data_IF_093990579664
#
_entry.id   IF_093990579664
#
_cell.length_a   1.000
_cell.length_b   1.000
_cell.length_c   1.000
_cell.angle_alpha   90.00
_cell.angle_beta   90.00
_cell.angle_gamma   90.00
#
_symmetry.space_group_name_H-M   'P 1'
#
loop_
_entity.id
_entity.type
_entity.pdbx_description
1 polymer ?
#
# COMPACT_ATOMS: atom_id res chain seq x y z
N UNK A 1 -22.12 47.87 -52.01
CA UNK A 1 -21.54 47.74 -53.00
C UNK A 1 -20.57 46.49 -53.19
N UNK A 2 -21.21 45.58 -54.12
CA UNK A 2 -21.05 44.89 -55.50
C UNK A 2 -19.78 44.08 -55.36
N UNK A 3 -20.13 43.21 -55.24
CA UNK A 3 -20.10 41.83 -56.77
C UNK A 3 -19.49 41.33 -57.23
N UNK A 4 -18.80 40.16 -57.65
CA UNK A 4 -18.71 39.32 -58.55
C UNK A 4 -18.25 37.54 -58.21
N UNK A 5 -18.94 37.11 -58.39
CA UNK A 5 -19.09 35.99 -59.11
C UNK A 5 -18.54 35.77 -60.31
N UNK A 6 -18.35 35.20 -61.27
CA UNK A 6 -18.68 33.69 -61.37
C UNK A 6 -17.08 32.90 -62.10
N UNK A 7 -18.19 31.01 -61.61
CA UNK A 7 -18.17 30.06 -62.60
C UNK A 7 -17.43 29.82 -63.65
N UNK A 8 -17.45 28.39 -64.06
CA UNK A 8 -17.32 27.75 -65.38
C UNK A 8 -16.55 26.48 -64.93
N UNK A 9 -17.33 25.21 -64.76
CA UNK A 9 -17.79 24.52 -65.84
C UNK A 9 -16.56 23.16 -66.81
N UNK A 10 -16.89 22.05 -66.22
CA UNK A 10 -17.01 21.06 -67.09
C UNK A 10 -16.17 19.87 -68.10
N UNK A 11 -16.35 18.99 -67.72
CA UNK A 11 -15.32 18.14 -68.61
C UNK A 11 -15.34 16.72 -68.04
N UNK A 12 -15.56 15.59 -67.90
CA UNK A 12 -16.07 14.41 -68.52
C UNK A 12 -14.89 13.52 -68.74
N UNK A 13 -15.00 12.29 -68.25
CA UNK A 13 -15.33 10.81 -68.69
C UNK A 13 -13.12 10.17 -68.83
N UNK A 14 -13.67 9.10 -68.72
CA UNK A 14 -12.87 7.81 -68.82
C UNK A 14 -13.03 7.19 -67.57
N UNK A 15 -13.39 6.37 -67.05
CA UNK A 15 -13.54 5.03 -67.80
C UNK A 15 -11.91 3.77 -67.23
N UNK A 16 -12.47 2.67 -66.59
CA UNK A 16 -11.79 1.67 -66.80
C UNK A 16 -11.40 1.19 -65.25
N UNK A 17 -11.90 0.38 -64.81
CA UNK A 17 -12.19 -1.28 -64.71
C UNK A 17 -11.06 -1.87 -63.30
N UNK A 18 -11.28 -2.98 -62.61
CA UNK A 18 -10.35 -2.83 -61.21
C UNK A 18 -9.44 -3.50 -61.43
N UNK A 19 -8.19 -3.77 -60.57
CA UNK A 19 -7.71 -4.58 -60.16
C UNK A 19 -7.45 -4.87 -59.05
N UNK A 20 -7.47 -6.14 -58.44
CA UNK A 20 -7.62 -6.82 -57.06
C UNK A 20 -6.00 -6.61 -56.56
N UNK A 21 -5.76 -6.03 -56.26
CA UNK A 21 -4.44 -6.03 -55.26
C UNK A 21 -4.82 -7.16 -53.69
N UNK A 22 -4.34 -8.19 -53.47
CA UNK A 22 -3.72 -8.87 -52.43
C UNK A 22 -2.75 -8.02 -51.82
N UNK A 23 -3.12 -7.48 -50.84
CA UNK A 23 -2.08 -7.19 -50.52
C UNK A 23 -2.16 -7.51 -48.59
N UNK A 24 -0.98 -8.98 -48.22
CA UNK A 24 -0.86 -9.79 -47.27
C UNK A 24 -1.23 -8.73 -46.01
N UNK A 25 -2.05 -8.39 -44.84
CA UNK A 25 -1.86 -8.19 -43.68
C UNK A 25 -1.33 -8.82 -43.22
N UNK A 26 -0.16 -8.30 -43.18
CA UNK A 26 0.90 -8.74 -41.76
C UNK A 26 0.89 -8.46 -40.57
N UNK A 27 0.29 -9.52 -39.63
CA UNK A 27 -0.10 -9.69 -38.39
C UNK A 27 1.07 -9.65 -37.89
N UNK A 28 1.20 -8.14 -37.49
CA UNK A 28 2.43 -7.64 -36.32
C UNK A 28 2.24 -8.55 -34.88
N UNK A 29 2.23 -9.31 -34.82
CA UNK A 29 2.17 -9.92 -33.41
C UNK A 29 3.55 -9.58 -32.50
N UNK A 30 2.98 -8.02 -31.91
CA UNK A 30 3.53 -7.94 -30.83
C UNK A 30 3.83 -9.09 -29.65
N UNK A 31 4.85 -9.61 -30.18
CA UNK A 31 5.21 -10.69 -28.78
C UNK A 31 5.32 -10.32 -27.73
N UNK A 32 4.12 -10.56 -26.95
CA UNK A 32 3.52 -10.99 -25.29
C UNK A 32 5.11 -11.85 -25.21
N UNK A 33 6.13 -11.03 -24.59
CA UNK A 33 7.31 -11.62 -23.89
C UNK A 33 6.78 -12.27 -22.43
N UNK A 34 6.84 -13.82 -22.61
CA UNK A 34 6.35 -14.37 -21.86
C UNK A 34 6.34 -13.87 -20.03
N UNK A 35 5.67 -13.25 -19.62
CA UNK A 35 5.96 -13.22 -18.23
C UNK A 35 6.51 -13.76 -17.23
N UNK A 36 7.35 -13.29 -16.65
CA UNK A 36 8.61 -13.86 -15.77
C UNK A 36 7.78 -14.35 -14.55
N UNK A 37 7.42 -15.33 -14.43
CA UNK A 37 6.18 -15.60 -13.24
C UNK A 37 6.50 -15.15 -12.27
N UNK A 38 5.84 -13.82 -11.31
CA UNK A 38 5.79 -13.45 -10.47
C UNK A 38 5.84 -14.79 -9.24
N UNK A 39 7.31 -14.62 -8.60
CA UNK A 39 7.26 -16.06 -7.70
C UNK A 39 6.34 -15.52 -6.92
N UNK A 40 4.99 -16.59 -6.34
CA UNK A 40 3.99 -15.86 -5.50
C UNK A 40 4.13 -15.45 -3.99
N UNK A 41 4.20 -14.26 -3.96
CA UNK A 41 5.65 -13.39 -2.84
C UNK A 41 4.70 -14.38 -1.40
N UNK A 42 3.53 -14.34 -1.03
CA UNK A 42 3.25 -15.14 -0.07
C UNK A 42 3.78 -16.41 0.43
N UNK A 43 4.92 -17.44 -0.16
CA UNK A 43 5.24 -18.25 0.14
C UNK A 43 6.78 -17.76 1.03
N UNK A 44 7.05 -16.74 0.68
CA UNK A 44 8.37 -16.50 0.91
C UNK A 44 8.31 -15.85 2.41
N UNK A 45 7.49 -14.77 2.32
CA UNK A 45 6.45 -14.64 3.32
C UNK A 45 5.78 -15.91 4.78
N UNK A 46 5.23 -16.93 4.63
CA UNK A 46 5.13 -17.58 5.15
C UNK A 46 6.21 -19.50 5.55
N UNK A 47 7.43 -18.98 4.63
CA UNK A 47 8.69 -19.67 5.18
C UNK A 47 9.47 -18.61 6.07
N UNK A 48 9.55 -17.53 6.03
CA UNK A 48 10.11 -17.04 6.87
C UNK A 48 9.08 -16.43 8.10
N UNK A 49 8.31 -16.53 7.92
CA UNK A 49 6.90 -16.32 9.08
C UNK A 49 7.04 -17.74 10.10
N UNK A 50 7.05 -19.13 9.68
CA UNK A 50 7.54 -20.01 10.62
C UNK A 50 8.30 -20.03 11.30
N UNK A 51 9.92 -19.36 11.61
CA UNK A 51 10.81 -19.05 12.00
C UNK A 51 11.42 -17.77 12.43
N UNK A 52 10.91 -16.56 12.08
CA UNK A 52 11.37 -15.42 11.72
C UNK A 52 10.11 -14.44 13.12
N UNK A 53 8.73 -15.20 12.92
CA UNK A 53 7.89 -14.80 13.67
C UNK A 53 7.94 -14.95 15.36
N UNK A 54 8.24 -16.16 15.47
CA UNK A 54 7.87 -16.91 16.97
C UNK A 54 9.49 -16.00 17.32
N UNK A 55 10.71 -16.22 16.85
CA UNK A 55 11.53 -15.62 17.20
C UNK A 55 11.43 -13.98 17.65
N UNK A 56 11.00 -13.25 16.86
CA UNK A 56 10.96 -11.82 16.79
C UNK A 56 9.70 -11.40 18.32
N UNK A 57 8.37 -12.42 18.36
CA UNK A 57 7.98 -12.81 19.20
C UNK A 57 8.43 -12.49 20.38
N UNK A 58 9.62 -13.57 20.57
CA UNK A 58 9.84 -13.67 21.98
C UNK A 58 10.88 -13.03 22.41
N UNK A 59 11.70 -12.60 21.01
CA UNK A 59 13.29 -11.52 21.34
C UNK A 59 12.45 -10.21 22.16
N UNK A 60 11.44 -9.82 21.54
CA UNK A 60 10.81 -8.26 21.72
C UNK A 60 9.69 -8.66 22.77
N UNK A 61 9.13 -9.74 23.29
CA UNK A 61 8.38 -10.04 23.88
C UNK A 61 7.36 -8.80 24.00
N UNK A 62 6.80 -9.36 22.50
CA UNK A 62 5.96 -8.52 21.40
C UNK A 62 4.35 -9.15 22.35
N UNK A 63 3.80 -8.16 22.92
CA UNK A 63 2.18 -8.31 23.12
C UNK A 63 1.38 -7.42 22.33
N UNK A 64 0.63 -8.49 21.86
CA UNK A 64 -0.54 -7.89 20.57
C UNK A 64 -2.12 -7.61 21.39
N UNK A 65 -2.56 -6.68 21.49
CA UNK A 65 -4.12 -5.90 21.17
C UNK A 65 -4.96 -6.10 20.54
N UNK A 66 -6.16 -6.27 20.05
CA UNK A 66 -7.29 -5.94 19.52
C UNK A 66 -6.68 -7.01 17.96
N UNK A 67 -5.68 -7.70 18.06
CA UNK A 67 -5.55 -8.58 16.67
C UNK A 67 -6.79 -9.41 16.20
N UNK A 68 -7.92 -9.47 16.86
CA UNK A 68 -9.01 -9.45 16.13
C UNK A 68 -9.74 -8.72 15.44
N UNK A 69 -9.95 -7.24 15.58
CA UNK A 69 -9.47 -6.33 14.60
C UNK A 69 -9.09 -6.31 13.23
N UNK A 70 -8.45 -7.54 13.03
CA UNK A 70 -7.34 -7.36 11.72
C UNK A 70 -8.86 -8.72 10.73
N UNK A 71 -9.36 -8.33 9.75
CA UNK A 71 -9.95 -9.12 8.78
C UNK A 71 -9.21 -10.04 8.57
N UNK A 72 -9.95 -11.80 8.48
CA UNK A 72 -9.52 -13.07 8.75
C UNK A 72 -9.05 -12.91 7.06
N UNK A 73 -10.12 -11.91 6.25
CA UNK A 73 -9.90 -12.43 4.54
C UNK A 73 -10.20 -11.37 3.92
N UNK A 74 -9.80 -11.05 2.57
CA UNK A 74 -9.81 -9.20 2.02
C UNK A 74 -8.91 -8.74 1.59
N UNK A 75 -8.76 -7.55 1.45
CA UNK A 75 -7.89 -6.50 1.39
C UNK A 75 -7.78 -5.15 2.55
N UNK A 76 -6.64 -5.42 3.26
CA UNK A 76 -6.44 -4.14 4.47
C UNK A 76 -6.03 -3.53 4.31
N UNK A 77 -6.01 -2.31 4.61
CA UNK A 77 -5.01 -1.43 4.83
C UNK A 77 -4.46 -1.20 6.39
N UNK A 78 -3.23 -1.48 6.90
CA UNK A 78 -2.39 -1.32 8.04
C UNK A 78 -1.95 0.33 8.08
N UNK A 79 -2.90 1.39 8.90
CA UNK A 79 -2.08 2.32 9.50
C UNK A 79 -1.46 2.51 10.36
N UNK A 80 0.27 2.63 10.56
CA UNK A 80 0.66 2.39 11.56
C UNK A 80 1.78 3.57 11.87
N UNK A 81 2.18 4.16 12.99
CA UNK A 81 3.25 5.19 13.26
C UNK A 81 4.44 4.54 13.42
N UNK A 82 5.43 5.48 13.24
CA UNK A 82 6.75 5.02 12.76
C UNK A 82 7.52 5.58 13.29
N UNK A 83 7.87 4.88 14.18
CA UNK A 83 9.59 5.03 14.76
C UNK A 83 10.62 4.75 15.08
N UNK A 84 10.83 3.25 14.76
CA UNK A 84 12.20 2.33 14.12
C UNK A 84 12.30 1.99 12.59
N UNK A 85 12.96 1.62 12.10
CA UNK A 85 13.27 0.72 11.42
C UNK A 85 12.47 -0.71 11.75
N UNK A 86 12.67 -1.35 12.42
CA UNK A 86 11.89 -2.42 13.10
C UNK A 86 10.59 -2.42 13.12
N UNK A 87 9.51 -1.19 13.19
CA UNK A 87 8.25 -1.58 12.97
C UNK A 87 7.64 -2.38 11.89
N UNK A 88 7.41 -2.22 10.70
CA UNK A 88 7.49 -3.14 9.79
C UNK A 88 7.79 -4.78 10.23
N UNK A 89 8.50 -4.83 10.53
CA UNK A 89 9.66 -6.81 10.72
C UNK A 89 8.59 -6.73 11.85
N UNK A 90 8.43 -6.20 13.26
CA UNK A 90 8.08 -6.17 14.28
C UNK A 90 5.77 -6.33 14.48
N UNK A 91 5.57 -5.17 12.77
CA UNK A 91 4.12 -5.39 13.10
C UNK A 91 3.87 -6.80 12.19
N UNK A 92 4.67 -7.44 10.70
CA UNK A 92 4.63 -8.47 10.14
C UNK A 92 4.71 -10.20 10.97
N UNK A 93 5.77 -9.58 12.46
CA UNK A 93 5.19 -10.62 12.98
C UNK A 93 4.45 -11.15 14.38
N UNK A 94 3.66 -9.65 14.68
CA UNK A 94 2.58 -9.39 15.27
C UNK A 94 1.32 -10.26 14.71
N UNK A 95 1.35 -10.22 13.33
CA UNK A 95 0.56 -10.48 12.62
C UNK A 95 -0.11 -12.08 11.64
N UNK A 96 -1.33 -12.76 12.02
CA UNK A 96 -1.54 -13.65 11.65
C UNK A 96 -1.19 -13.99 9.82
N UNK A 97 -1.44 -12.94 8.90
CA UNK A 97 -1.92 -13.12 7.67
C UNK A 97 -0.58 -12.17 7.46
N UNK A 98 0.04 -12.14 6.05
CA UNK A 98 1.25 -11.63 5.15
C UNK A 98 0.30 -10.25 5.19
N UNK A 99 1.31 -9.19 5.01
CA UNK A 99 1.43 -7.83 5.27
C UNK A 99 2.81 -7.82 3.87
N UNK A 100 2.29 -6.59 2.88
CA UNK A 100 3.19 -6.15 2.49
C UNK A 100 3.20 -4.72 2.70
N UNK A 101 4.70 -4.01 2.99
CA UNK A 101 5.33 -2.70 2.79
C UNK A 101 5.90 -2.40 1.74
N UNK A 102 5.72 -0.99 1.87
CA UNK A 102 6.42 -0.15 0.98
C UNK A 102 7.48 -0.08 1.54
N UNK A 103 9.08 0.40 0.83
CA UNK A 103 10.27 0.62 1.39
C UNK A 103 11.05 0.84 0.88
N UNK A 104 11.70 2.53 1.44
CA UNK A 104 13.14 3.21 0.79
C UNK A 104 13.75 2.09 -0.67
N UNK A 105 12.89 2.85 -2.19
CA UNK A 105 14.12 2.17 -3.07
C UNK A 105 15.79 1.36 -3.02
N UNK A 106 16.29 2.44 -2.39
CA UNK A 106 17.70 2.21 -2.02
C UNK A 106 18.10 0.53 -1.18
N UNK A 107 16.76 0.25 -0.41
CA UNK A 107 17.37 -0.55 0.40
C UNK A 107 16.89 -2.28 -0.56
N UNK A 108 16.40 -2.29 -1.60
CA UNK A 108 16.44 -2.88 -2.90
C UNK A 108 17.72 -3.39 -3.27
N UNK A 109 18.82 -3.43 -2.71
CA UNK A 109 20.11 -3.66 -3.65
C UNK A 109 20.67 -4.51 -2.72
N UNK A 110 21.60 -5.77 -3.50
CA UNK A 110 22.14 -6.86 -3.03
C UNK A 110 21.17 -7.61 -2.23
N UNK A 111 21.82 -9.06 -1.66
CA UNK A 111 21.22 -9.86 -0.86
C UNK A 111 20.19 -9.19 -0.01
N UNK A 112 20.07 -8.10 0.68
CA UNK A 112 18.84 -7.70 1.37
C UNK A 112 17.52 -7.39 0.75
N UNK A 113 18.13 -6.65 -0.78
CA UNK A 113 16.84 -6.05 -1.72
C UNK A 113 16.35 -7.67 -2.57
N UNK A 114 17.41 -8.60 -2.16
CA UNK A 114 16.55 -10.00 -2.71
C UNK A 114 15.59 -10.31 -1.67
N UNK A 115 15.77 -10.49 -0.76
CA UNK A 115 15.04 -10.77 0.71
C UNK A 115 14.08 -10.13 0.86
N UNK A 116 13.75 -8.75 0.49
CA UNK A 116 12.82 -7.96 0.70
C UNK A 116 11.79 -8.34 -0.45
N UNK A 117 12.18 -8.31 -1.69
CA UNK A 117 11.16 -8.80 -2.66
C UNK A 117 10.78 -10.29 -2.65
N UNK A 118 11.38 -10.73 -1.77
CA UNK A 118 11.24 -12.36 -1.39
C UNK A 118 9.80 -12.33 -0.43
N UNK A 119 9.93 -11.64 0.72
CA UNK A 119 8.81 -11.98 1.80
C UNK A 119 8.12 -10.76 1.12
N UNK A 120 7.80 -10.04 -0.25
CA UNK A 120 6.57 -9.46 -0.75
C UNK A 120 6.79 -7.99 -0.68
N UNK A 121 7.89 -7.35 -0.43
CA UNK A 121 7.89 -5.93 0.44
C UNK A 121 8.18 -5.31 -1.03
N UNK A 122 7.77 -4.30 -1.47
CA UNK A 122 7.99 -3.35 -2.71
C UNK A 122 8.71 -1.93 -2.24
N UNK A 123 9.16 -1.51 -3.08
CA UNK A 123 10.08 -0.32 -3.55
C UNK A 123 9.49 1.05 -3.39
N UNK A 124 9.67 1.73 -3.15
CA UNK A 124 8.70 3.55 -3.46
C UNK A 124 9.80 4.15 -3.44
N UNK A 125 10.00 4.78 -4.98
CA UNK A 125 10.73 6.36 -4.60
C UNK A 125 10.18 7.55 -4.11
N UNK A 126 10.81 8.34 -3.76
CA UNK A 126 10.31 9.38 -2.53
C UNK A 126 10.36 10.86 -3.74
N UNK A 127 10.05 12.06 -3.35
CA UNK A 127 10.30 12.84 -4.23
C UNK A 127 8.91 13.25 -5.46
N UNK A 128 7.97 12.24 -5.42
CA UNK A 128 7.10 12.59 -6.46
C UNK A 128 5.60 11.28 -6.56
N UNK A 129 5.14 11.23 -7.55
CA UNK A 129 4.34 10.28 -7.52
C UNK A 129 4.87 8.91 -8.23
N UNK A 130 5.22 7.68 -7.59
CA UNK A 130 5.55 6.65 -8.11
C UNK A 130 4.49 6.01 -8.57
N UNK A 131 4.36 5.64 -10.08
CA UNK A 131 3.49 4.88 -10.37
C UNK A 131 3.22 3.73 -10.04
N UNK A 132 4.59 3.39 -10.14
CA UNK A 132 4.81 1.48 -10.23
C UNK A 132 4.86 1.24 -8.80
N UNK A 133 4.37 1.79 -7.48
CA UNK A 133 4.04 1.73 -6.35
C UNK A 133 2.89 1.84 -6.04
N UNK A 134 2.22 2.60 -7.05
CA UNK A 134 0.50 2.64 -6.82
C UNK A 134 -0.07 1.37 -7.56
N UNK A 135 0.58 0.62 -8.71
CA UNK A 135 0.13 -0.51 -9.52
C UNK A 135 0.72 -1.80 -8.59
N UNK A 136 1.75 -1.89 -7.69
CA UNK A 136 2.13 -2.78 -6.82
C UNK A 136 0.75 -2.29 -5.86
N UNK A 137 0.78 -1.34 -5.17
CA UNK A 137 -0.63 -1.56 -4.20
C UNK A 137 -1.62 -2.29 -4.42
N UNK A 138 -2.36 -1.43 -5.56
CA UNK A 138 -3.37 -2.37 -6.42
C UNK A 138 -3.60 -4.02 -6.75
N UNK A 139 -2.16 -4.28 -7.15
CA UNK A 139 -1.88 -5.85 -7.04
C UNK A 139 -1.94 -6.86 -5.57
N UNK A 140 -1.55 -5.96 -4.70
CA UNK A 140 -1.62 -6.25 -3.51
C UNK A 140 -3.17 -6.64 -3.00
N UNK A 141 -3.28 -5.35 -3.29
CA UNK A 141 -5.14 -5.56 -2.40
C UNK A 141 -6.05 -5.88 -3.41
N UNK A 142 -5.58 -6.22 -4.27
CA UNK A 142 -6.56 -7.02 -5.84
C UNK A 142 -6.98 -8.68 -4.95
N UNK A 143 -5.65 -9.04 -4.52
CA UNK A 143 -4.91 -10.19 -4.22
C UNK A 143 -5.62 -10.53 -2.77
N UNK A 144 -6.55 -9.62 -2.54
CA UNK A 144 -6.87 -10.28 -0.86
C UNK A 144 -6.33 -10.18 0.43
N UNK A 145 -4.98 -9.60 -0.18
CA UNK A 145 -3.77 -9.17 1.06
C UNK A 145 -3.50 -7.72 1.60
N UNK A 146 -3.01 -7.79 2.61
CA UNK A 146 -2.69 -6.99 3.40
C UNK A 146 -1.73 -5.69 3.07
N UNK A 147 -1.86 -4.61 3.19
CA UNK A 147 -0.81 -3.30 2.84
C UNK A 147 -0.69 -2.68 4.28
N UNK A 148 0.94 -2.83 4.54
CA UNK A 148 1.30 -1.86 5.77
C UNK A 148 1.81 -0.31 5.20
N UNK A 149 1.28 0.04 5.59
CA UNK A 149 1.34 1.62 5.75
C UNK A 149 1.93 2.56 6.74
N UNK A 150 2.74 3.60 6.80
CA UNK A 150 3.25 4.34 7.72
C UNK A 150 3.29 6.06 7.19
N UNK A 151 1.94 6.26 7.95
CA UNK A 151 1.24 7.46 7.37
C UNK A 151 1.87 8.93 6.86
N UNK A 152 2.94 8.95 8.15
CA UNK A 152 4.00 10.02 8.41
C UNK A 152 5.07 9.69 7.24
N UNK A 153 5.23 9.02 6.23
CA UNK A 153 5.61 8.56 4.99
C UNK A 153 7.82 9.06 5.37
N UNK A 154 8.41 9.43 6.67
CA UNK A 154 9.32 8.82 6.91
C UNK A 154 8.77 8.79 8.48
N UNK A 155 9.77 8.29 9.25
CA UNK A 155 10.41 7.92 11.13
C UNK A 155 10.15 9.37 11.37
N UNK A 156 9.10 9.59 12.07
CA UNK A 156 8.89 10.87 12.75
C UNK A 156 8.77 10.88 14.35
N UNK A 157 7.86 11.51 15.31
CA UNK A 157 7.28 11.87 16.55
C UNK A 157 6.29 10.23 16.64
N UNK A 158 5.98 9.46 15.63
CA UNK A 158 5.04 8.28 15.70
C UNK A 158 3.38 8.94 16.50
N UNK A 159 3.52 10.21 16.18
CA UNK A 159 2.01 11.27 16.93
C UNK A 159 0.95 11.32 15.74
N UNK A 160 1.60 11.02 14.30
CA UNK A 160 0.70 11.29 12.95
C UNK A 160 0.38 12.83 12.79
N UNK A 161 1.57 13.37 13.70
CA UNK A 161 1.50 15.11 13.63
C UNK A 161 1.05 15.51 11.73
N UNK A 162 2.02 14.49 10.69
CA UNK A 162 1.19 14.88 10.09
C UNK A 162 0.85 13.23 8.68
N UNK A 163 -0.05 13.58 8.13
CA UNK A 163 -0.17 12.58 6.96
C UNK A 163 0.18 12.67 5.51
N UNK A 164 1.32 11.84 4.98
CA UNK A 164 1.82 12.20 3.54
C UNK A 164 0.68 11.92 2.29
N UNK A 165 0.90 13.21 1.56
CA UNK A 165 -0.67 12.85 0.57
C UNK A 165 -0.78 12.02 -0.24
N UNK A 166 0.44 11.23 -1.04
CA UNK A 166 0.64 10.09 -1.52
C UNK A 166 0.20 9.09 -0.84
N UNK A 167 0.10 8.75 0.63
CA UNK A 167 -0.30 7.35 1.48
C UNK A 167 -1.83 7.71 1.66
N UNK A 168 -2.60 8.87 2.19
CA UNK A 168 -4.13 9.35 1.88
C UNK A 168 -4.60 9.21 0.64
N UNK A 169 -4.06 9.44 -0.45
CA UNK A 169 -4.33 9.15 -1.71
C UNK A 169 -4.78 7.64 -1.98
N UNK A 170 -3.79 6.68 -1.56
CA UNK A 170 -3.77 5.05 -1.30
C UNK A 170 -5.19 4.57 -0.87
N UNK A 171 -5.10 5.52 0.11
CA UNK A 171 -6.45 4.68 0.82
C UNK A 171 -7.63 5.03 0.64
N UNK A 172 -7.64 6.39 0.46
CA UNK A 172 -8.60 6.97 0.31
C UNK A 172 -9.34 6.22 -1.76
N UNK A 173 -8.39 5.81 -2.22
CA UNK A 173 -8.88 5.20 -3.83
C UNK A 173 -9.40 3.88 -4.23
N UNK A 174 -8.33 3.20 -2.74
CA UNK A 174 -8.82 1.26 -2.25
C UNK A 174 -10.12 0.92 -1.88
N UNK A 175 -10.62 2.03 -1.20
CA UNK A 175 -12.24 1.82 -0.46
C UNK A 175 -11.85 0.26 0.21
N UNK A 176 -10.95 -0.17 0.60
CA UNK A 176 -11.23 -0.99 2.03
C UNK A 176 -10.49 -0.79 3.39
N UNK A 177 -11.22 -2.05 4.22
CA UNK A 177 -11.03 -1.35 5.28
C UNK A 177 -9.80 -0.82 5.91
N UNK A 178 -9.29 0.49 6.86
CA UNK A 178 -8.62 1.21 7.18
C UNK A 178 -8.15 0.60 8.30
N UNK A 179 -7.33 -0.43 8.70
CA UNK A 179 -7.33 -0.28 10.33
C UNK A 179 -5.95 0.14 10.97
N UNK A 180 -6.41 1.09 12.54
CA UNK A 180 -5.05 1.71 13.14
C UNK A 180 -4.54 0.83 13.55
N UNK A 181 -3.04 1.05 13.72
CA UNK A 181 -1.90 0.17 14.46
C UNK A 181 -1.19 1.00 15.83
N UNK A 182 -1.05 0.54 16.49
CA UNK A 182 0.11 1.92 17.10
C UNK A 182 0.95 1.18 17.65
N UNK A 183 2.13 1.28 17.49
CA UNK A 183 3.49 0.39 17.98
C UNK A 183 4.39 1.57 19.24
N UNK A 184 4.09 0.51 20.27
CA UNK A 184 5.13 1.38 21.36
C UNK A 184 6.55 0.44 21.72
N UNK A 185 7.37 0.92 22.12
CA UNK A 185 8.60 0.09 22.73
C UNK A 185 9.18 0.33 21.62
N UNK A 186 9.48 0.43 20.49
CA UNK A 186 10.38 -0.10 19.53
C UNK A 186 11.33 1.19 19.59
N UNK A 187 11.08 2.80 19.84
CA UNK A 187 12.42 3.20 20.12
C UNK A 187 13.39 3.56 20.82
N UNK A 188 13.32 2.49 21.65
CA UNK A 188 14.07 1.72 23.00
C UNK A 188 15.02 0.80 22.12
N UNK A 189 14.15 0.15 20.75
CA UNK A 189 15.90 -0.52 20.32
C UNK A 189 16.78 -0.06 19.37
N UNK A 190 17.89 -0.25 20.89
CA UNK A 190 18.92 0.60 20.19
C UNK A 190 20.17 -1.06 19.50
N UNK A 191 20.95 -0.57 18.90
CA UNK A 191 21.79 -1.56 18.22
C UNK A 191 22.97 -1.52 19.79
N UNK A 192 23.06 -2.83 19.96
CA UNK A 192 24.04 -2.83 21.14
C UNK A 192 25.18 -4.15 20.24
N UNK A 193 26.79 -4.07 20.35
CA UNK A 193 27.69 -4.82 19.58
C UNK A 193 27.14 -4.57 18.30
N UNK A 194 27.04 -2.65 17.23
CA UNK A 194 27.20 -2.28 16.30
C UNK A 194 25.47 -2.93 15.08
N UNK A 195 25.39 -4.09 15.41
CA UNK A 195 24.37 -4.78 14.47
C UNK A 195 23.52 -5.11 14.83
N UNK A 196 23.53 -5.99 16.37
CA UNK A 196 22.72 -6.51 17.13
C UNK A 196 21.37 -5.70 17.67
N UNK A 197 20.02 -5.75 17.40
CA UNK A 197 19.00 -4.87 17.84
C UNK A 197 19.11 -5.63 19.51
N UNK A 198 18.67 -4.47 20.39
CA UNK A 198 18.61 -5.14 22.02
C UNK A 198 17.29 -5.07 22.03
N UNK A 199 16.79 -6.40 22.94
CA UNK A 199 15.32 -6.61 23.03
C UNK A 199 14.71 -5.71 23.89
N UNK A 200 13.62 -5.42 23.58
CA UNK A 200 12.86 -4.39 24.33
C UNK A 200 11.31 -5.08 24.14
N UNK A 201 10.33 -5.03 25.23
CA UNK A 201 9.48 -5.13 25.09
C UNK A 201 8.55 -4.50 24.06
N UNK A 202 7.72 -5.04 23.39
CA UNK A 202 7.22 -4.35 22.36
C UNK A 202 5.60 -4.26 22.49
N UNK A 203 4.37 -3.57 22.15
CA UNK A 203 3.11 -3.42 22.20
C UNK A 203 2.32 -2.85 21.33
N UNK A 204 1.92 -3.93 20.58
CA UNK A 204 0.98 -3.31 19.44
C UNK A 204 -0.13 -3.75 19.69
N UNK A 205 -1.12 -2.22 19.20
CA UNK A 205 -2.49 -1.99 19.36
C UNK A 205 -2.91 -2.03 18.31
N UNK A 206 -3.91 -2.87 18.08
CA UNK A 206 -4.85 -2.65 16.82
C UNK A 206 -6.09 -2.37 16.96
N UNK A 207 -6.62 -1.23 16.88
CA UNK A 207 -7.59 -0.13 17.01
C UNK A 207 -8.90 -0.84 15.31
N UNK A 208 -9.91 -0.77 15.85
CA UNK A 208 -11.43 -1.36 14.93
C UNK A 208 -10.88 -0.56 13.63
N UNK A 209 -11.52 -0.97 12.18
CA UNK A 209 -11.50 -0.43 11.18
C UNK A 209 -11.68 1.45 11.13
N UNK A 210 -11.18 2.01 10.83
CA UNK A 210 -11.68 3.64 10.32
C UNK A 210 -12.71 3.62 9.52
N UNK A 211 -13.60 4.68 9.49
CA UNK A 211 -14.46 4.79 8.49
C UNK A 211 -13.97 6.19 8.04
N UNK A 212 -13.91 5.84 6.69
CA UNK A 212 -13.55 7.12 6.02
C UNK A 212 -14.78 7.89 5.17
N UNK A 213 -15.18 9.05 5.11
CA UNK A 213 -16.10 9.39 4.28
C UNK A 213 -15.53 9.49 2.63
N UNK A 214 -16.26 9.04 1.70
CA UNK A 214 -16.55 9.07 0.33
C UNK A 214 -15.85 10.33 -0.22
N UNK A 215 -14.90 9.96 -1.00
CA UNK A 215 -14.19 11.55 -1.34
C UNK A 215 -14.12 11.53 -2.49
N UNK A 216 -14.87 12.80 -2.96
CA UNK A 216 -15.21 13.02 -4.90
C UNK A 216 -13.81 12.61 -5.73
N UNK A 217 -12.36 12.19 -5.34
CA UNK A 217 -11.73 12.24 -6.11
C UNK A 217 -10.68 13.01 -6.26
N UNK A 218 -11.20 14.34 -6.20
CA UNK A 218 -10.73 15.91 -6.58
C UNK A 218 -9.65 16.07 -5.57
N UNK A 219 -8.87 17.10 -5.67
CA UNK A 219 -7.98 18.01 -4.46
C UNK A 219 -8.29 18.01 -3.55
N UNK A 220 -9.54 18.84 -3.62
CA UNK A 220 -10.46 18.88 -2.23
C UNK A 220 -10.65 17.90 -1.34
N UNK A 221 -11.20 16.73 -2.03
CA UNK A 221 -11.90 15.77 -1.40
C UNK A 221 -10.51 14.91 -0.71
N UNK A 222 -9.48 14.60 -1.25
CA UNK A 222 -8.16 13.80 -1.02
C UNK A 222 -7.88 14.97 -0.05
N UNK A 223 -7.59 15.79 0.43
CA UNK A 223 -7.38 16.81 1.65
C UNK A 223 -8.29 16.81 2.97
N UNK A 224 -9.35 16.37 2.55
CA UNK A 224 -10.47 16.43 3.68
C UNK A 224 -10.24 14.77 3.65
N UNK A 225 -9.98 14.11 3.33
CA UNK A 225 -10.11 12.70 3.93
C UNK A 225 -8.60 12.30 4.52
N UNK A 226 -7.31 13.10 4.10
CA UNK A 226 -6.36 12.98 4.57
C UNK A 226 -6.39 13.49 6.30
N UNK A 227 -7.07 14.48 6.34
CA UNK A 227 -7.36 15.26 7.85
C UNK A 227 -8.22 14.57 8.34
N UNK A 228 -9.29 13.74 7.85
CA UNK A 228 -9.64 12.60 8.40
C UNK A 228 -8.99 11.53 9.42
N UNK A 229 -8.60 10.94 8.29
CA UNK A 229 -7.93 10.03 8.48
C UNK A 229 -6.83 10.23 9.88
N UNK A 230 -5.99 11.57 9.49
CA UNK A 230 -4.91 11.92 10.62
C UNK A 230 -6.11 11.78 11.96
N UNK A 231 -6.52 12.94 12.01
CA UNK A 231 -7.68 12.99 13.14
C UNK A 231 -7.71 11.56 14.02
N UNK A 232 -8.33 10.60 13.03
CA UNK A 232 -8.86 9.52 13.31
C UNK A 232 -7.80 8.71 14.23
N UNK A 233 -6.96 8.44 13.51
CA UNK A 233 -5.40 7.80 13.89
C UNK A 233 -4.65 8.64 15.21
N UNK A 234 -4.49 10.06 15.27
CA UNK A 234 -4.38 10.53 16.35
C UNK A 234 -5.36 10.24 17.88
N UNK A 235 -6.63 10.43 17.58
CA UNK A 235 -7.27 9.50 18.39
C UNK A 235 -7.10 8.40 18.91
N UNK A 236 -7.11 7.30 18.08
CA UNK A 236 -7.13 6.27 18.08
C UNK A 236 -5.66 6.10 19.17
N UNK A 237 -4.37 6.89 18.58
CA UNK A 237 -2.96 6.87 19.73
C UNK A 237 -2.92 6.91 20.42
N UNK A 238 -4.03 8.22 21.17
CA UNK A 238 -4.59 8.88 22.64
C UNK A 238 -4.96 7.80 23.57
N UNK A 239 -5.92 6.74 22.72
CA UNK A 239 -6.33 5.99 23.41
C UNK A 239 -5.54 5.08 23.41
N UNK A 240 -4.62 4.03 22.70
CA UNK A 240 -3.92 3.67 22.72
C UNK A 240 -2.61 3.65 23.81
N UNK A 241 -2.50 4.76 23.91
CA UNK A 241 -1.21 5.60 25.11
C UNK A 241 -1.85 5.36 26.67
N UNK A 242 -3.14 5.57 26.19
CA UNK A 242 -3.54 5.53 27.84
C UNK A 242 -3.98 3.92 28.37
N UNK A 243 -3.95 4.16 29.18
CA UNK A 243 -4.17 2.12 29.90
C UNK A 243 -5.66 1.98 29.80
N UNK A 244 -6.89 2.53 29.15
CA UNK A 244 -7.97 1.96 29.27
C UNK A 244 -8.12 1.11 27.96
N UNK A 245 -8.63 -0.20 28.13
CA UNK A 245 -8.90 -1.06 27.23
C UNK A 245 -10.00 -0.18 25.95
N UNK A 246 -9.43 -0.58 25.23
CA UNK A 246 -10.35 -0.44 23.55
C UNK A 246 -11.55 -1.12 24.09
N UNK A 247 -12.73 0.14 23.61
CA UNK A 247 -14.06 -0.64 23.14
C UNK A 247 -14.35 -1.28 22.47
N UNK A 248 -15.14 -2.56 22.76
CA UNK A 248 -15.16 -4.30 22.03
C UNK A 248 -16.26 -3.04 20.63
N UNK A 249 -16.07 -3.43 19.48
CA UNK A 249 -16.76 -3.61 18.42
C UNK A 249 -18.00 -3.92 18.73
N UNK A 250 -19.12 -3.15 18.64
CA UNK A 250 -20.11 -3.41 18.96
C UNK A 250 -20.55 -4.25 17.57
N UNK A 251 -20.56 -5.66 16.71
CA UNK A 251 -21.17 -6.18 15.94
C UNK A 251 -22.95 -5.96 15.97
N UNK A 252 -23.41 -4.92 15.64
CA UNK A 252 -25.10 -4.65 15.34
C UNK A 252 -24.89 -5.11 13.88
N UNK A 253 -25.09 -6.48 13.66
CA UNK A 253 -25.90 -6.92 12.96
C UNK A 253 -27.43 -6.76 12.83
N UNK A 254 -28.01 -6.10 12.68
CA UNK A 254 -29.21 -5.50 12.97
C UNK A 254 -29.96 -6.57 12.02
N UNK A 255 -30.56 -7.23 11.84
CA UNK A 255 -31.68 -8.08 11.16
C UNK A 255 -32.57 -8.02 10.89
#
# INVERSE_FOLDING_TARGET
MAVHSPSGAAGADGGAGPAEEQGGGANEQVGKRPGRREKNPDRGFLIAGTVVKPLMRVWFRIRVEGGDNVPDQGPVILASNHRSNMDPVLLASALKRPVAFMAKAELFVGPLGWIMRWIGQFPVRRGGIDREALRRTDAVLARGSMLGLFPEGTRGDGRFSAVHPGLAYIVVRQRCPVVPVAIFGTERVRRRFGWLPFASPVRIVIGPAVDLPPSAGDRAGRRAASEVLRQRLQAFLATASGTQPLPATSSQVDE
#
